data_IF_108998337156
#
_entry.id   IF_108998337156
#
_cell.length_a   1.000
_cell.length_b   1.000
_cell.length_c   1.000
_cell.angle_alpha   90.00
_cell.angle_beta   90.00
_cell.angle_gamma   90.00
#
_symmetry.space_group_name_H-M   'P 1'
#
loop_
_entity.id
_entity.type
_entity.pdbx_description
1 polymer ?
#
# COMPACT_ATOMS: atom_id res chain seq x y z
N UNK A 1 13.89 -13.05 8.35
CA UNK A 1 14.35 -11.78 7.72
C UNK A 1 12.97 -11.48 6.75
N UNK A 2 12.25 -12.13 6.08
CA UNK A 2 10.96 -11.75 5.07
C UNK A 2 10.14 -11.51 6.70
N UNK A 3 9.50 -11.97 7.55
CA UNK A 3 8.70 -11.43 8.46
C UNK A 3 8.71 -9.94 8.77
N UNK A 4 9.87 -9.63 9.25
CA UNK A 4 10.00 -8.06 9.49
C UNK A 4 9.85 -7.19 8.65
N UNK A 5 10.87 -7.62 7.22
CA UNK A 5 10.30 -6.29 5.76
C UNK A 5 8.80 -6.35 5.57
N UNK A 6 8.48 -7.64 5.76
CA UNK A 6 6.30 -7.34 5.10
C UNK A 6 5.99 -7.04 6.07
N UNK A 7 6.35 -6.96 7.70
CA UNK A 7 5.71 -6.04 8.85
C UNK A 7 5.89 -4.93 8.70
N UNK A 8 7.30 -4.25 8.54
CA UNK A 8 7.24 -2.71 8.00
C UNK A 8 6.43 -2.56 7.08
N UNK A 9 7.06 -2.92 5.91
CA UNK A 9 5.62 -2.63 4.46
C UNK A 9 4.29 -2.56 4.76
N UNK A 10 3.94 -3.53 5.47
CA UNK A 10 2.57 -3.64 6.09
C UNK A 10 2.00 -2.70 7.05
N UNK A 11 2.68 -2.11 7.97
CA UNK A 11 2.66 -0.63 9.09
C UNK A 11 2.77 0.64 7.83
N UNK A 12 3.15 0.67 6.62
CA UNK A 12 3.72 1.59 5.97
C UNK A 12 2.50 1.88 5.05
N UNK A 13 1.73 0.81 4.38
CA UNK A 13 0.97 0.76 3.60
C UNK A 13 -0.39 0.70 4.24
N UNK A 14 -0.52 0.69 5.53
CA UNK A 14 -1.95 0.78 6.48
C UNK A 14 -1.81 2.17 6.53
N UNK A 15 -0.88 2.59 6.91
CA UNK A 15 -0.64 4.45 6.76
C UNK A 15 -0.94 5.54 6.02
N UNK A 16 -0.96 4.81 4.69
CA UNK A 16 -0.94 5.34 3.51
C UNK A 16 -2.59 5.17 3.25
N UNK A 17 -3.12 4.15 3.74
CA UNK A 17 -4.49 3.57 3.08
C UNK A 17 -5.60 4.14 4.50
N UNK A 18 -5.28 5.02 5.15
CA UNK A 18 -5.87 5.69 6.48
C UNK A 18 -6.17 7.09 5.84
N UNK A 19 -4.62 7.58 5.26
CA UNK A 19 -4.88 8.79 4.47
C UNK A 19 -4.99 8.89 3.04
N UNK A 20 -5.14 8.47 2.46
CA UNK A 20 -5.73 7.84 0.64
C UNK A 20 -7.30 8.47 0.75
N UNK A 21 -7.92 8.12 1.46
CA UNK A 21 -9.54 9.00 1.40
C UNK A 21 -9.93 10.23 1.52
N UNK A 22 -8.58 10.77 2.42
CA UNK A 22 -8.79 12.16 2.72
C UNK A 22 -8.27 13.10 1.73
N UNK A 23 -6.86 12.30 0.24
CA UNK A 23 -6.30 12.93 -0.34
C UNK A 23 -7.02 12.87 -2.09
N UNK A 24 -8.26 11.83 -1.71
CA UNK A 24 -9.26 11.79 -2.73
C UNK A 24 -10.26 12.41 -2.54
N UNK A 25 -10.89 12.67 -1.23
CA UNK A 25 -11.77 13.90 -0.65
C UNK A 25 -11.49 15.00 -1.69
N UNK A 26 -10.06 15.36 -1.08
CA UNK A 26 -9.80 16.93 -1.93
C UNK A 26 -9.24 16.72 -3.48
N UNK A 27 -9.90 15.67 -3.65
CA UNK A 27 -10.42 15.98 -5.67
C UNK A 27 -9.01 16.76 -6.23
N UNK A 28 -7.60 16.28 -6.36
CA UNK A 28 -6.93 17.19 -6.86
C UNK A 28 -7.13 17.85 -8.54
N UNK A 29 -7.63 18.86 -8.07
CA UNK A 29 -8.11 19.34 -9.63
C UNK A 29 -6.91 19.45 -10.35
N UNK A 30 -6.04 19.39 -10.53
CA UNK A 30 -5.23 19.16 -11.55
C UNK A 30 -4.70 17.59 -12.32
N UNK A 31 -4.54 17.49 -13.04
CA UNK A 31 -3.87 15.98 -13.60
C UNK A 31 -3.15 15.43 -13.25
N UNK A 32 -1.73 16.09 -12.91
CA UNK A 32 -0.46 15.59 -12.25
C UNK A 32 -1.13 15.12 -10.71
N UNK A 33 -2.06 15.85 -10.28
CA UNK A 33 -2.51 14.95 -9.06
C UNK A 33 -3.32 13.58 -8.90
N UNK A 34 -4.36 14.01 -9.84
CA UNK A 34 -5.03 12.75 -10.12
C UNK A 34 -3.71 11.43 -10.96
N UNK A 35 -2.97 11.63 -11.56
CA UNK A 35 -1.91 10.86 -12.17
C UNK A 35 -1.66 10.42 -11.39
N UNK A 36 -0.59 11.07 -10.27
CA UNK A 36 0.01 10.69 -9.16
C UNK A 36 -1.23 9.77 -7.88
N UNK A 37 -2.06 10.52 -8.03
CA UNK A 37 -2.77 9.45 -6.98
C UNK A 37 -3.27 8.04 -7.68
N UNK A 38 -3.27 8.13 -9.12
CA UNK A 38 -3.85 6.27 -9.65
C UNK A 38 -2.69 5.74 -9.48
N UNK A 39 -0.95 6.68 -9.52
CA UNK A 39 0.03 5.69 -9.19
C UNK A 39 -0.06 5.50 -8.03
N UNK A 40 -0.23 6.13 -7.01
CA UNK A 40 0.02 6.06 -5.47
C UNK A 40 -1.08 4.52 -5.51
N UNK A 41 -2.36 4.47 -5.51
CA UNK A 41 -3.02 3.20 -5.62
C UNK A 41 -2.52 2.10 -6.49
N UNK A 42 -2.22 2.48 -7.63
CA UNK A 42 -1.58 1.09 -8.25
C UNK A 42 -0.18 0.26 -7.28
N UNK A 43 0.51 1.58 -6.50
CA UNK A 43 1.97 0.33 -5.71
C UNK A 43 1.61 0.28 -4.79
N UNK A 44 -0.02 0.72 -3.92
CA UNK A 44 -0.43 -0.24 -3.08
C UNK A 44 -1.15 -1.51 -3.44
N UNK A 45 -1.70 -1.40 -4.13
CA UNK A 45 -2.17 -2.68 -4.76
C UNK A 45 -1.27 -4.25 -4.96
N UNK A 46 0.18 -3.38 -5.74
CA UNK A 46 1.00 -4.52 -5.34
C UNK A 46 2.01 -4.28 -4.32
N UNK A 47 1.61 -3.46 -3.48
CA UNK A 47 2.53 -3.64 -1.86
C UNK A 47 1.78 -4.59 -1.33
N UNK A 48 0.22 -4.65 -1.23
CA UNK A 48 -0.77 -6.04 -0.44
C UNK A 48 -0.27 -7.14 -0.96
N UNK A 49 -0.16 -7.15 -2.51
CA UNK A 49 0.22 -8.85 -3.24
C UNK A 49 1.58 -9.00 -2.39
N UNK A 50 2.30 -8.01 -2.37
CA UNK A 50 3.91 -9.01 -1.76
C UNK A 50 3.64 -9.27 -0.49
N UNK A 51 2.50 -8.57 0.48
CA UNK A 51 2.40 -8.64 1.93
C UNK A 51 1.59 -10.03 2.20
N UNK A 52 0.66 -10.33 1.21
CA UNK A 52 -0.11 -11.51 0.93
C UNK A 52 0.79 -12.72 0.62
N UNK A 53 1.55 -12.42 -0.49
CA UNK A 53 2.69 -13.73 -0.93
C UNK A 53 3.89 -14.14 0.63
N UNK A 54 4.16 -12.90 0.65
CA UNK A 54 5.13 -13.14 2.28
C UNK A 54 4.58 -13.85 3.46
N UNK A 55 3.23 -13.76 3.50
CA UNK A 55 2.30 -14.21 4.64
C UNK A 55 1.93 -16.25 4.46
N UNK A 56 1.88 -15.87 2.89
CA UNK A 56 1.46 -17.34 2.44
C UNK A 56 2.68 -18.38 1.82
N UNK A 57 4.18 -17.24 1.74
CA UNK A 57 5.41 -18.51 1.55
C UNK A 57 5.79 -18.38 2.72
N UNK A 58 5.49 -18.13 4.05
CA UNK A 58 6.00 -18.14 5.02
C UNK A 58 5.94 -19.67 5.83
N UNK A 59 5.97 -20.53 5.71
CA UNK A 59 4.99 -21.80 5.46
C UNK A 59 4.51 -22.20 6.64
N UNK A 60 4.82 -21.33 7.63
CA UNK A 60 4.20 -21.46 9.30
C UNK A 60 3.28 -19.57 9.30
N UNK A 61 2.57 -19.59 9.21
CA UNK A 61 1.47 -18.73 9.96
C UNK A 61 2.78 -17.84 10.37
N UNK A 62 2.34 -16.40 10.25
CA UNK A 62 3.32 -14.84 11.41
C UNK A 62 1.71 -15.25 12.56
#
# INVERSE_FOLDING_TARGET
>A
VHGIMCGELKRIVDRVILVLPRLESARPGFMSGIQSLCSLNLEIEKAKSLIQYCSESSKLYM
#
